data_IF_372280981530
#
_entry.id   IF_372280981530
#
_cell.length_a   1.000
_cell.length_b   1.000
_cell.length_c   1.000
_cell.angle_alpha   90.00
_cell.angle_beta   90.00
_cell.angle_gamma   90.00
#
_symmetry.space_group_name_H-M   'P 1'
#
loop_
_entity.id
_entity.type
_entity.pdbx_description
1 polymer ?
#
# COMPACT_ATOMS: atom_id res chain seq x y z
N UNK A 1 7.96 -87.85 55.33
CA UNK A 1 6.90 -86.40 55.32
C UNK A 1 7.40 -85.36 56.09
N UNK A 2 7.62 -84.22 55.32
CA UNK A 2 7.31 -83.13 55.66
C UNK A 2 8.74 -82.40 54.85
N UNK A 3 8.41 -82.03 53.69
CA UNK A 3 8.93 -80.65 52.43
C UNK A 3 8.31 -79.49 52.27
N UNK A 4 6.76 -80.23 52.52
CA UNK A 4 5.59 -79.20 51.77
C UNK A 4 5.07 -77.85 52.02
N UNK A 5 6.06 -77.56 53.72
CA UNK A 5 5.68 -76.22 54.18
C UNK A 5 6.60 -74.87 54.58
N UNK A 6 7.76 -75.46 53.70
CA UNK A 6 8.87 -74.49 52.84
C UNK A 6 8.27 -73.10 52.01
N UNK A 7 7.96 -74.28 50.88
CA UNK A 7 7.63 -73.95 49.54
C UNK A 7 6.54 -72.95 49.28
N UNK A 8 5.62 -73.13 50.29
CA UNK A 8 4.11 -72.33 50.60
C UNK A 8 4.78 -70.95 50.76
N UNK A 9 5.89 -70.76 51.84
CA UNK A 9 6.10 -69.77 52.21
C UNK A 9 6.42 -68.88 51.24
N UNK A 10 7.69 -69.31 50.69
CA UNK A 10 8.65 -68.34 49.35
C UNK A 10 7.53 -68.02 48.31
N UNK A 11 6.66 -69.06 47.89
CA UNK A 11 5.07 -68.04 47.13
C UNK A 11 4.65 -67.07 47.88
N UNK A 12 4.15 -67.44 48.60
CA UNK A 12 3.53 -66.03 49.80
C UNK A 12 4.21 -64.41 49.48
N UNK A 13 5.15 -64.69 50.12
CA UNK A 13 6.39 -63.99 50.17
C UNK A 13 6.50 -63.35 48.76
N UNK A 14 7.14 -64.02 47.83
CA UNK A 14 6.96 -63.55 46.79
C UNK A 14 5.32 -62.41 45.98
N UNK A 15 4.45 -63.06 45.86
CA UNK A 15 3.25 -62.88 45.78
C UNK A 15 2.72 -61.11 46.79
N UNK A 16 3.47 -61.23 47.78
CA UNK A 16 3.01 -60.09 48.77
C UNK A 16 4.34 -58.82 48.07
N UNK A 17 5.65 -59.35 48.39
CA UNK A 17 6.71 -58.15 47.26
C UNK A 17 5.89 -57.44 46.13
N UNK A 18 5.14 -58.31 44.69
CA UNK A 18 4.77 -58.24 43.81
C UNK A 18 3.37 -56.94 44.12
N UNK A 19 2.87 -57.53 44.76
CA UNK A 19 1.28 -56.61 45.16
C UNK A 19 1.71 -55.35 45.74
N UNK A 20 3.32 -55.09 46.64
CA UNK A 20 4.10 -53.67 47.35
C UNK A 20 4.68 -53.23 46.10
N UNK A 21 5.14 -53.83 45.18
CA UNK A 21 5.73 -53.33 44.31
C UNK A 21 4.80 -52.20 43.05
N UNK A 22 3.53 -53.23 42.65
CA UNK A 22 2.30 -52.97 41.81
C UNK A 22 1.88 -51.65 42.40
N UNK A 23 1.26 -51.63 43.96
CA UNK A 23 0.70 -50.32 44.60
C UNK A 23 1.99 -49.14 44.78
N UNK A 24 3.07 -49.23 44.62
CA UNK A 24 4.17 -48.30 44.39
C UNK A 24 3.92 -47.69 43.17
N UNK A 25 4.43 -48.55 42.05
CA UNK A 25 4.41 -48.13 40.72
C UNK A 25 2.88 -47.63 40.75
N UNK A 26 1.57 -48.09 41.20
CA UNK A 26 0.18 -47.36 40.99
C UNK A 26 0.44 -45.81 41.28
N UNK A 27 0.77 -45.88 42.40
CA UNK A 27 1.18 -44.66 43.76
C UNK A 27 2.22 -43.43 42.59
N UNK A 28 3.00 -44.03 41.76
CA UNK A 28 3.67 -43.14 41.44
C UNK A 28 3.46 -42.97 40.33
N UNK A 29 2.70 -43.86 39.01
CA UNK A 29 2.09 -43.18 38.08
C UNK A 29 0.87 -42.36 38.20
N UNK A 30 -0.06 -42.69 39.51
CA UNK A 30 -0.57 -41.47 39.95
C UNK A 30 -0.27 -40.04 40.32
N UNK A 31 0.74 -40.09 40.87
CA UNK A 31 1.77 -38.69 41.01
C UNK A 31 2.14 -38.50 39.46
N UNK A 32 2.49 -39.01 38.42
CA UNK A 32 2.91 -38.19 37.24
C UNK A 32 2.27 -37.79 36.26
N UNK A 33 0.87 -38.71 37.00
CA UNK A 33 -0.41 -38.30 35.27
C UNK A 33 -1.08 -36.77 36.59
N UNK A 34 -1.22 -36.42 37.72
CA UNK A 34 -1.23 -35.65 38.25
C UNK A 34 -0.41 -34.41 38.14
N UNK A 35 0.57 -34.91 37.90
CA UNK A 35 2.21 -33.38 37.98
C UNK A 35 1.77 -32.83 36.50
N UNK A 36 1.66 -34.36 35.79
CA UNK A 36 1.30 -33.71 33.65
C UNK A 36 -0.01 -32.83 33.99
N UNK A 37 -0.97 -33.40 33.91
CA UNK A 37 -2.18 -32.66 34.24
C UNK A 37 -2.20 -31.10 34.35
N UNK A 38 -0.96 -31.15 35.87
CA UNK A 38 -1.04 -29.73 36.40
C UNK A 38 -0.19 -28.72 35.35
N UNK A 39 1.07 -29.38 34.90
CA UNK A 39 1.63 -28.77 33.82
C UNK A 39 1.12 -28.23 32.63
N UNK A 40 0.38 -29.03 32.06
CA UNK A 40 -0.88 -29.29 30.96
C UNK A 40 -1.44 -27.99 31.36
N UNK A 41 -2.54 -27.81 32.75
CA UNK A 41 -3.41 -27.00 33.21
C UNK A 41 -2.45 -25.47 33.21
N UNK A 42 -1.21 -25.49 34.04
CA UNK A 42 -0.48 -24.40 33.98
C UNK A 42 0.04 -23.65 32.28
N UNK A 43 0.65 -24.52 31.17
CA UNK A 43 0.79 -24.25 29.78
C UNK A 43 -0.21 -23.72 29.51
N UNK A 44 -1.79 -24.27 29.23
CA UNK A 44 -2.67 -23.96 28.78
C UNK A 44 -3.08 -22.05 29.31
N UNK A 45 -3.18 -22.08 30.54
CA UNK A 45 -3.00 -20.54 31.70
C UNK A 45 -2.19 -19.58 30.63
N UNK A 46 -0.71 -20.03 30.57
CA UNK A 46 -0.06 -18.94 30.44
C UNK A 46 0.10 -18.77 28.50
N UNK A 47 -0.63 -19.67 27.67
CA UNK A 47 -0.68 -19.36 26.05
C UNK A 47 -2.44 -18.91 25.94
N UNK A 48 -2.85 -18.93 26.99
CA UNK A 48 -4.14 -18.22 26.69
C UNK A 48 -3.67 -16.64 27.17
N UNK A 49 -2.93 -16.17 28.33
CA UNK A 49 -2.56 -14.93 28.76
C UNK A 49 -2.19 -14.52 27.64
N UNK A 50 -1.14 -14.80 26.72
CA UNK A 50 0.14 -14.65 25.79
C UNK A 50 -1.19 -14.21 24.42
N UNK A 51 -2.03 -15.03 24.28
CA UNK A 51 -2.76 -14.92 23.09
C UNK A 51 -3.99 -13.58 23.40
N UNK A 52 -4.24 -13.31 24.88
CA UNK A 52 -4.91 -12.18 25.07
C UNK A 52 -4.41 -11.18 24.69
N UNK A 53 -2.60 -10.95 25.18
CA UNK A 53 -1.64 -9.78 24.91
C UNK A 53 -1.67 -9.78 23.89
N UNK A 54 -1.38 -10.45 22.83
CA UNK A 54 -1.34 -10.13 21.50
C UNK A 54 -2.25 -9.73 20.59
N UNK A 55 -3.46 -10.49 20.61
CA UNK A 55 -4.52 -9.74 20.43
C UNK A 55 -4.70 -8.38 20.84
N UNK A 56 -4.93 -8.24 22.16
CA UNK A 56 -5.31 -6.58 22.68
C UNK A 56 -4.11 -5.42 21.76
N UNK A 57 -2.73 -6.32 22.01
CA UNK A 57 -1.98 -4.86 21.08
C UNK A 57 -1.65 -5.33 19.50
N UNK A 58 -2.34 -6.27 19.08
CA UNK A 58 -2.82 -6.11 17.76
C UNK A 58 -3.60 -5.16 16.89
N UNK A 59 -4.98 -5.29 18.45
CA UNK A 59 -6.27 -4.14 18.26
C UNK A 59 -5.77 -3.08 18.37
N UNK A 60 -4.95 -2.54 19.19
CA UNK A 60 -4.66 -1.11 19.58
C UNK A 60 -3.70 -0.82 18.54
N UNK A 61 -2.84 -1.55 17.38
CA UNK A 61 -2.22 -1.20 16.64
C UNK A 61 -3.21 -0.96 15.04
N UNK A 62 -4.55 -1.05 15.52
CA UNK A 62 -5.24 -1.62 13.76
C UNK A 62 -5.84 -0.36 14.24
N UNK A 63 -6.49 0.18 15.42
CA UNK A 63 -7.19 1.15 16.05
C UNK A 63 -6.22 2.59 15.90
N UNK A 64 -5.22 2.51 15.84
CA UNK A 64 -3.88 3.33 15.71
C UNK A 64 -3.68 3.89 14.12
N UNK A 65 -3.89 3.03 13.24
CA UNK A 65 -3.86 2.91 11.45
C UNK A 65 -4.96 3.38 11.40
N UNK A 66 -5.82 3.35 11.93
CA UNK A 66 -7.29 3.83 11.34
C UNK A 66 -7.68 5.08 11.85
N UNK A 67 -7.07 5.70 12.95
CA UNK A 67 -7.39 6.76 13.58
C UNK A 67 -6.28 8.17 12.71
N UNK A 68 -5.35 7.14 12.46
CA UNK A 68 -4.18 7.70 11.66
C UNK A 68 -4.57 8.17 10.24
N UNK A 69 -5.61 7.16 9.28
CA UNK A 69 -6.20 7.40 8.00
C UNK A 69 -6.99 7.92 8.39
N UNK A 70 -7.89 8.41 9.19
CA UNK A 70 -9.07 9.06 9.43
C UNK A 70 -8.35 10.83 9.42
N UNK A 71 -7.57 11.16 10.04
CA UNK A 71 -7.03 12.40 10.55
C UNK A 71 -6.50 12.85 8.81
N UNK A 72 -5.98 11.76 7.84
CA UNK A 72 -5.27 12.14 6.99
C UNK A 72 -6.33 12.17 5.60
N UNK A 73 -7.50 11.29 5.67
CA UNK A 73 -8.57 11.91 4.79
C UNK A 73 -9.15 13.25 5.42
N UNK A 74 -9.35 13.23 6.63
CA UNK A 74 -9.73 15.01 6.80
C UNK A 74 -9.28 16.16 6.49
N UNK A 75 -7.99 15.88 6.62
CA UNK A 75 -6.65 16.70 6.36
C UNK A 75 -6.69 17.15 4.93
N UNK A 76 -6.73 16.03 3.75
CA UNK A 76 -6.84 15.84 2.21
C UNK A 76 -7.90 16.30 2.08
N UNK A 77 -9.57 16.24 2.54
CA UNK A 77 -10.59 16.52 2.41
C UNK A 77 -10.97 18.13 2.68
N UNK A 78 -10.21 18.44 3.39
CA UNK A 78 -10.18 20.01 4.07
C UNK A 78 -9.26 20.61 2.92
N UNK A 79 -8.04 20.19 2.61
CA UNK A 79 -7.14 20.51 1.38
C UNK A 79 -7.94 20.82 -0.15
N UNK A 80 -8.95 19.64 -0.52
CA UNK A 80 -9.19 19.34 -1.73
C UNK A 80 -10.46 20.91 -1.61
N UNK A 81 -11.15 20.88 -0.53
CA UNK A 81 -12.11 21.89 0.08
C UNK A 81 -11.67 23.17 -0.53
N UNK A 82 -10.66 23.43 0.31
CA UNK A 82 -10.21 24.77 0.03
C UNK A 82 -9.22 25.01 -1.37
N UNK A 83 -8.62 24.15 -2.58
CA UNK A 83 -8.50 24.12 -3.68
C UNK A 83 -8.81 24.24 -4.30
N UNK A 84 -10.39 24.00 -4.09
CA UNK A 84 -11.61 24.03 -5.13
C UNK A 84 -12.40 25.81 -4.86
N UNK A 85 -12.55 26.08 -3.91
CA UNK A 85 -12.79 27.56 -3.46
C UNK A 85 -11.95 28.42 -4.24
N UNK A 86 -10.65 28.13 -4.05
CA UNK A 86 -9.77 28.72 -4.99
C UNK A 86 -9.76 29.26 -5.75
N UNK A 87 -9.73 28.00 -6.58
CA UNK A 87 -10.27 27.82 -7.79
C UNK A 87 -11.77 28.40 -8.79
N UNK A 88 -12.48 28.30 -7.69
CA UNK A 88 -13.73 29.05 -8.09
C UNK A 88 -13.36 30.54 -8.03
N UNK A 89 -12.70 31.06 -6.88
CA UNK A 89 -12.60 32.49 -7.09
C UNK A 89 -11.50 33.10 -8.39
N UNK A 90 -10.65 32.02 -8.91
CA UNK A 90 -10.01 32.77 -10.15
C UNK A 90 -10.79 32.52 -11.29
N UNK A 91 -11.87 31.90 -11.45
CA UNK A 91 -12.46 31.89 -12.68
C UNK A 91 -13.05 32.60 -12.32
N UNK A 92 -13.96 33.22 -11.28
CA UNK A 92 -14.73 34.44 -11.20
C UNK A 92 -13.80 35.67 -11.41
N UNK A 93 -12.91 35.54 -11.09
CA UNK A 93 -12.00 36.88 -11.56
C UNK A 93 -11.58 36.80 -13.04
N UNK A 94 -11.48 35.66 -13.78
CA UNK A 94 -10.94 35.43 -14.87
C UNK A 94 -12.03 36.05 -15.90
N UNK A 95 -13.59 35.74 -15.43
CA UNK A 95 -14.98 36.22 -15.71
C UNK A 95 -15.10 37.47 -15.59
N UNK A 96 -14.58 38.25 -14.66
CA UNK A 96 -14.45 39.75 -14.30
C UNK A 96 -13.52 40.24 -15.34
N UNK A 97 -11.92 39.75 -15.68
CA UNK A 97 -11.54 40.31 -16.51
C UNK A 97 -11.92 40.26 -18.22
N UNK A 98 -12.41 39.06 -18.17
CA UNK A 98 -13.44 39.10 -20.01
C UNK A 98 -14.33 40.31 -20.01
N UNK A 99 -15.00 40.11 -19.30
CA UNK A 99 -16.02 41.41 -19.64
C UNK A 99 -15.01 42.55 -19.61
N UNK A 100 -14.37 43.21 -18.24
CA UNK A 100 -13.21 44.54 -18.50
C UNK A 100 -13.29 44.23 -19.87
N UNK A 101 -12.39 43.19 -20.22
CA UNK A 101 -11.60 43.21 -21.53
C UNK A 101 -12.71 43.41 -23.42
N UNK A 102 -13.69 43.05 -22.54
CA UNK A 102 -14.71 43.40 -23.90
C UNK A 102 -15.53 44.46 -24.17
N UNK A 103 -15.42 45.11 -23.13
CA UNK A 103 -15.73 46.55 -22.48
C UNK A 103 -14.57 47.20 -23.25
N UNK A 104 -13.47 46.99 -22.78
CA UNK A 104 -12.24 48.45 -23.49
C UNK A 104 -12.14 47.78 -25.28
N UNK A 105 -12.59 46.63 -25.82
CA UNK A 105 -12.63 46.67 -27.17
C UNK A 105 -13.39 47.47 -28.02
N UNK A 106 -14.73 47.17 -27.22
CA UNK A 106 -15.90 48.26 -27.99
C UNK A 106 -15.38 49.62 -27.46
N UNK A 107 -15.14 50.22 -26.20
CA UNK A 107 -14.44 51.33 -26.82
C UNK A 107 -13.56 52.03 -27.43
N UNK A 108 -12.44 50.77 -28.18
CA UNK A 108 -11.36 51.42 -28.92
C UNK A 108 -12.38 51.22 -30.39
N UNK A 109 -12.84 50.47 -30.54
CA UNK A 109 -14.13 50.49 -31.43
C UNK A 109 -14.70 51.89 -31.99
N UNK A 110 -15.73 52.13 -31.07
CA UNK A 110 -16.10 53.21 -31.14
C UNK A 110 -14.93 54.26 -31.18
N UNK A 111 -13.77 54.48 -30.71
CA UNK A 111 -12.82 55.58 -31.07
C UNK A 111 -12.46 55.30 -32.49
N UNK A 112 -12.29 54.37 -32.84
CA UNK A 112 -11.55 54.09 -34.24
C UNK A 112 -12.52 54.60 -35.14
N UNK A 113 -14.38 54.35 -34.81
CA UNK A 113 -14.90 54.74 -35.69
C UNK A 113 -15.25 56.21 -36.09
N UNK A 114 -14.82 56.94 -34.91
CA UNK A 114 -14.98 58.57 -34.85
C UNK A 114 -13.71 58.78 -35.11
N UNK A 115 -12.16 58.55 -35.22
CA UNK A 115 -11.25 58.67 -35.86
C UNK A 115 -11.48 58.55 -37.34
N UNK A 116 -12.01 57.34 -37.96
CA UNK A 116 -11.89 57.28 -39.40
C UNK A 116 -13.28 58.68 -39.85
N UNK A 117 -14.19 58.77 -39.15
CA UNK A 117 -15.44 59.52 -39.46
C UNK A 117 -14.92 61.20 -39.48
N UNK A 118 -13.88 61.47 -38.36
CA UNK A 118 -13.40 62.99 -38.55
C UNK A 118 -12.10 62.64 -39.26
N UNK A 119 -11.44 61.70 -39.90
CA UNK A 119 -10.80 61.84 -40.85
C UNK A 119 -10.98 61.48 -42.54
N UNK A 120 -12.40 61.28 -42.47
CA UNK A 120 -13.48 61.31 -43.50
C UNK A 120 -14.12 62.48 -43.91
N UNK A 121 -13.75 63.88 -43.72
CA UNK A 121 -13.91 64.76 -44.20
C UNK A 121 -12.41 65.41 -44.86
N UNK A 122 -11.38 64.82 -45.69
CA UNK A 122 -10.26 65.41 -46.12
C UNK A 122 -10.01 63.91 -47.04
N UNK A 123 -10.40 63.93 -48.11
CA UNK A 123 -9.99 63.21 -48.95
C UNK A 123 -9.25 62.04 -49.52
N UNK A 124 -10.15 60.81 -50.45
CA UNK A 124 -9.54 59.46 -50.55
C UNK A 124 -7.76 59.67 -50.72
N UNK A 125 -7.54 58.66 -50.39
CA UNK A 125 -6.34 57.38 -51.18
C UNK A 125 -5.83 56.26 -50.22
N UNK A 126 -5.72 55.18 -51.21
CA UNK A 126 -5.70 53.77 -51.22
C UNK A 126 -4.74 53.32 -50.19
N UNK A 127 -5.36 52.54 -49.46
CA UNK A 127 -4.52 51.63 -48.58
C UNK A 127 -4.30 50.11 -48.98
N UNK A 128 -3.82 49.89 -50.08
CA UNK A 128 -3.94 48.37 -50.57
C UNK A 128 -2.72 48.04 -49.65
N UNK A 129 -2.59 47.05 -48.63
CA UNK A 129 -1.65 46.26 -48.38
C UNK A 129 -1.23 44.92 -49.19
N UNK A 130 -0.25 44.86 -49.36
CA UNK A 130 0.34 43.99 -49.83
C UNK A 130 -0.13 42.55 -49.08
N UNK A 131 -1.21 41.85 -50.14
CA UNK A 131 -1.08 40.36 -49.87
C UNK A 131 -0.25 39.48 -49.07
N UNK A 132 0.37 39.37 -47.65
CA UNK A 132 1.23 38.56 -47.30
C UNK A 132 0.66 37.21 -47.09
N UNK A 133 1.35 36.64 -48.64
CA UNK A 133 1.04 34.97 -48.34
C UNK A 133 1.71 34.43 -46.96
N UNK A 134 0.89 34.10 -45.99
CA UNK A 134 1.65 33.60 -44.83
C UNK A 134 2.02 32.17 -45.81
N UNK A 135 3.24 31.55 -45.26
CA UNK A 135 3.39 29.99 -45.70
C UNK A 135 2.96 29.36 -44.50
N UNK A 136 1.99 28.44 -45.42
CA UNK A 136 1.14 27.28 -44.82
C UNK A 136 2.00 26.75 -43.62
N UNK A 137 1.55 26.78 -42.49
CA UNK A 137 2.07 25.59 -41.32
C UNK A 137 2.42 24.09 -41.85
N UNK A 138 3.38 24.03 -42.25
CA UNK A 138 3.94 22.67 -42.87
C UNK A 138 4.08 21.96 -41.07
N UNK A 139 2.65 21.12 -41.39
CA UNK A 139 2.80 20.04 -40.35
C UNK A 139 3.45 19.07 -40.56
N UNK A 140 4.66 19.09 -39.92
CA UNK A 140 5.62 18.09 -39.28
C UNK A 140 4.90 16.69 -38.89
N UNK A 141 4.74 15.54 -39.56
CA UNK A 141 4.03 14.90 -39.24
C UNK A 141 5.20 14.44 -37.92
N UNK A 142 4.04 13.92 -36.47
CA UNK A 142 4.64 14.10 -35.09
C UNK A 142 5.52 12.65 -35.37
N UNK A 143 7.43 12.91 -34.73
CA UNK A 143 7.75 11.76 -35.29
C UNK A 143 7.10 10.30 -34.65
N UNK A 144 7.17 9.20 -35.26
CA UNK A 144 6.82 8.03 -35.45
C UNK A 144 7.52 8.14 -33.66
N UNK A 145 6.84 7.76 -32.34
CA UNK A 145 7.33 7.90 -31.54
C UNK A 145 8.62 6.46 -31.22
N UNK A 146 9.40 7.21 -30.71
CA UNK A 146 10.67 6.62 -30.48
C UNK A 146 10.23 5.75 -29.20
N UNK A 147 10.56 4.44 -29.54
CA UNK A 147 10.50 3.92 -28.47
C UNK A 147 11.05 4.03 -26.88
N UNK A 148 9.97 4.56 -26.20
CA UNK A 148 10.00 5.31 -24.85
C UNK A 148 11.16 4.81 -24.52
N UNK A 149 12.01 6.09 -23.95
CA UNK A 149 13.66 5.48 -23.10
C UNK A 149 12.97 4.58 -22.28
N UNK A 150 14.36 3.10 -21.70
CA UNK A 150 14.23 2.23 -20.60
C UNK A 150 13.62 2.60 -19.62
N UNK A 151 13.89 3.69 -19.25
CA UNK A 151 13.18 4.27 -17.87
C UNK A 151 11.70 4.64 -17.85
N UNK A 152 11.56 5.26 -18.99
CA UNK A 152 10.05 5.85 -18.77
C UNK A 152 9.03 4.21 -18.60
N UNK A 153 9.57 3.50 -19.48
CA UNK A 153 8.88 1.75 -19.75
C UNK A 153 9.38 1.00 -18.58
N UNK A 154 10.38 1.07 -17.90
CA UNK A 154 10.31 0.80 -15.96
C UNK A 154 9.27 2.03 -15.42
N UNK A 155 9.24 3.23 -15.23
CA UNK A 155 7.84 3.41 -14.59
C UNK A 155 6.53 2.98 -14.76
N UNK A 156 5.94 3.17 -16.36
CA UNK A 156 4.87 2.89 -16.48
C UNK A 156 4.82 1.07 -15.82
N UNK A 157 5.29 0.40 -16.41
CA UNK A 157 5.44 -0.86 -15.86
C UNK A 157 5.41 -1.06 -13.84
N UNK A 158 5.75 -0.33 -13.82
CA UNK A 158 5.61 -0.63 -12.07
C UNK A 158 4.82 -0.14 -11.75
N UNK A 159 3.75 1.26 -12.00
CA UNK A 159 2.35 1.68 -12.03
C UNK A 159 1.88 0.66 -12.46
N UNK A 160 1.37 -0.61 -13.41
CA UNK A 160 0.65 -1.28 -13.45
C UNK A 160 0.86 -2.51 -12.73
N UNK A 161 2.23 -3.06 -12.70
CA UNK A 161 2.12 -3.99 -11.38
C UNK A 161 1.87 -3.49 -10.20
N UNK A 162 1.79 -2.12 -9.93
CA UNK A 162 1.24 -1.98 -8.66
C UNK A 162 -0.29 -1.78 -8.35
N UNK A 163 -1.14 -1.42 -9.62
CA UNK A 163 -2.34 -1.33 -9.79
C UNK A 163 -3.23 -3.04 -9.87
N UNK A 164 -2.08 -4.07 -10.51
CA UNK A 164 -2.19 -5.09 -10.45
C UNK A 164 -2.23 -5.92 -9.07
N UNK A 165 -1.37 -5.57 -8.42
CA UNK A 165 -0.96 -5.92 -6.87
C UNK A 165 -2.27 -5.12 -6.13
N UNK A 166 -2.93 -4.04 -6.39
CA UNK A 166 -4.32 -3.50 -5.10
C UNK A 166 -5.44 -4.07 -5.59
N UNK A 167 -5.35 -4.85 -6.57
CA UNK A 167 -6.62 -5.27 -7.63
C UNK A 167 -6.57 -6.72 -7.31
N UNK A 168 -5.48 -7.12 -6.12
CA UNK A 168 -5.04 -8.44 -5.49
C UNK A 168 -4.80 -9.73 -6.60
N UNK A 169 -3.94 -9.44 -7.86
CA UNK A 169 -3.59 -9.74 -8.79
C UNK A 169 -2.25 -10.35 -8.18
N UNK A 170 -1.84 -12.14 -8.33
CA UNK A 170 -1.13 -12.53 -7.67
C UNK A 170 1.00 -12.23 -8.50
N UNK A 171 1.00 -11.81 -7.22
CA UNK A 171 2.67 -11.55 -8.08
C UNK A 171 3.40 -12.88 -9.04
N UNK A 172 3.02 -13.66 -9.29
CA UNK A 172 3.49 -14.13 -10.16
C UNK A 172 2.81 -14.17 -11.47
N UNK A 173 1.51 -13.73 -11.47
CA UNK A 173 0.59 -13.87 -12.60
C UNK A 173 0.76 -11.91 -12.81
N UNK A 174 1.44 -10.80 -12.31
CA UNK A 174 1.55 -9.75 -12.44
C UNK A 174 3.06 -9.95 -13.10
N UNK A 175 4.04 -10.83 -12.82
CA UNK A 175 5.31 -11.55 -13.47
C UNK A 175 5.23 -11.57 -15.08
N UNK A 176 3.98 -12.58 -15.54
CA UNK A 176 3.73 -12.93 -16.73
C UNK A 176 3.19 -11.49 -17.35
N UNK A 177 2.35 -11.15 -17.06
CA UNK A 177 1.82 -9.23 -17.58
C UNK A 177 3.03 -9.01 -18.17
N UNK A 178 3.89 -8.77 -16.93
CA UNK A 178 5.25 -7.42 -17.27
C UNK A 178 6.16 -7.71 -18.37
N UNK A 179 6.22 -9.21 -18.73
CA UNK A 179 7.11 -9.51 -19.63
C UNK A 179 6.51 -9.67 -20.92
N UNK A 180 5.03 -9.86 -21.28
CA UNK A 180 4.64 -10.22 -21.94
C UNK A 180 3.71 -8.52 -22.73
N UNK A 181 3.24 -8.20 -21.66
CA UNK A 181 3.24 -6.33 -22.38
C UNK A 181 4.06 -5.61 -22.57
N UNK A 182 5.01 -5.68 -21.41
CA UNK A 182 5.99 -4.61 -21.70
C UNK A 182 7.46 -4.85 -21.87
N UNK A 183 7.89 -6.50 -22.47
CA UNK A 183 8.76 -6.96 -22.84
C UNK A 183 10.13 -7.12 -21.79
N UNK A 184 9.93 -7.31 -20.85
CA UNK A 184 11.00 -7.09 -19.92
C UNK A 184 12.01 -8.62 -19.45
N UNK A 185 13.57 -7.80 -19.47
CA UNK A 185 13.73 -9.97 -19.37
C UNK A 185 13.73 -9.67 -18.05
N UNK A 186 14.25 -8.71 -17.29
CA UNK A 186 13.68 -9.46 -15.65
C UNK A 186 13.18 -8.24 -14.81
N UNK A 187 11.69 -8.87 -14.60
CA UNK A 187 11.00 -8.04 -13.83
C UNK A 187 10.73 -8.28 -12.55
N UNK A 188 11.67 -9.02 -12.28
CA UNK A 188 12.27 -9.04 -10.54
C UNK A 188 12.33 -7.93 -9.90
N UNK A 189 13.25 -6.45 -10.01
CA UNK A 189 13.74 -5.38 -9.17
C UNK A 189 11.86 -4.63 -9.19
N UNK A 190 11.14 -4.82 -10.14
CA UNK A 190 10.30 -4.47 -9.64
C UNK A 190 8.70 -4.90 -8.56
N UNK A 191 8.79 -6.01 -9.03
CA UNK A 191 8.15 -6.86 -8.15
C UNK A 191 8.41 -7.48 -6.96
N UNK A 192 9.67 -7.33 -6.65
CA UNK A 192 10.42 -6.78 -4.98
C UNK A 192 9.96 -5.62 -4.23
N UNK A 193 9.79 -4.63 -5.17
CA UNK A 193 9.13 -2.97 -4.87
C UNK A 193 7.94 -2.80 -4.92
N UNK A 194 6.71 -3.75 -5.04
CA UNK A 194 5.49 -4.18 -4.96
C UNK A 194 5.15 -5.22 -4.11
N UNK A 195 5.94 -6.04 -4.07
CA UNK A 195 5.17 -7.29 -3.49
C UNK A 195 6.60 -7.24 -2.03
N UNK A 196 7.63 -6.82 -1.73
CA UNK A 196 8.53 -6.66 -1.25
C UNK A 196 9.61 -7.98 -1.74
N UNK A 197 10.67 -7.37 -1.45
CA UNK A 197 11.70 -8.97 -1.85
C UNK A 197 11.62 -10.14 -1.46
N UNK A 198 11.82 -10.89 -2.38
CA UNK A 198 11.63 -12.76 -1.85
C UNK A 198 12.66 -12.70 -0.65
N UNK A 199 13.87 -11.91 -0.57
CA UNK A 199 14.72 -12.71 0.55
C UNK A 199 14.47 -11.55 2.29
N UNK A 200 13.17 -10.89 2.45
CA UNK A 200 13.23 -9.59 2.98
C UNK A 200 13.00 -10.17 4.24
N UNK A 201 12.54 -11.62 4.52
CA UNK A 201 11.89 -11.89 5.90
C UNK A 201 12.95 -12.01 7.33
N UNK A 202 14.22 -11.30 7.11
CA UNK A 202 15.38 -11.31 7.86
C UNK A 202 16.07 -10.07 7.98
N UNK A 203 15.31 -8.79 9.06
CA UNK A 203 15.90 -8.46 9.52
C UNK A 203 15.78 -6.67 9.81
N UNK A 204 15.06 -7.01 11.61
CA UNK A 204 14.92 -5.64 12.06
C UNK A 204 14.60 -6.20 13.36
N UNK A 205 15.64 -7.40 13.72
CA UNK A 205 16.48 -7.80 15.59
C UNK A 205 17.36 -7.63 15.66
N UNK A 206 18.30 -6.26 15.38
CA UNK A 206 19.89 -5.70 16.19
C UNK A 206 19.69 -4.82 17.02
N UNK A 207 18.66 -3.99 17.21
CA UNK A 207 18.89 -3.32 18.23
C UNK A 207 18.31 -3.63 19.69
N UNK A 208 18.91 -4.94 20.44
CA UNK A 208 19.00 -4.92 22.24
C UNK A 208 19.81 -5.69 22.46
N UNK A 209 21.33 -5.32 22.32
CA UNK A 209 22.76 -6.07 22.83
C UNK A 209 23.80 -4.96 22.93
N UNK A 210 23.59 -3.86 23.38
CA UNK A 210 23.77 -2.81 23.93
C UNK A 210 23.84 -1.98 24.95
N UNK A 211 23.32 -2.44 26.39
CA UNK A 211 23.35 -2.03 27.47
C UNK A 211 23.23 -2.77 28.45
N UNK A 212 24.26 -3.86 28.76
CA UNK A 212 24.88 -3.51 30.05
C UNK A 212 25.75 -2.36 30.68
#
# INVERSE_FOLDING_TARGET
MNDCSGQGSIASDAAERVRSIVAAAESEAARIRYEAERDAQNHLRGAEEQSIRFLDDAKRQAEGLVEERRRRIEELSGRIVGSSEALLERIDNADAVRLQLDALVHALGETADRATRDSGAGSAEHFQAPLRTSPAPTYEPPPAASPPAPKDQFDGSRLVALQMAVAGTGREEVEVHLRRAFGLDDPAPILDDVFGSRTGGRRSDTRRRAAG
#
